data_IF_211420662977
#
_entry.id   IF_211420662977
#
_cell.length_a   1.000
_cell.length_b   1.000
_cell.length_c   1.000
_cell.angle_alpha   90.00
_cell.angle_beta   90.00
_cell.angle_gamma   90.00
#
_symmetry.space_group_name_H-M   'P 1'
#
loop_
_entity.id
_entity.type
_entity.pdbx_description
1 polymer ?
#
# COMPACT_ATOMS: atom_id res chain seq x y z
N UNK A 1 -15.33 -12.53 12.51
CA UNK A 1 -15.05 -12.06 11.17
C UNK A 1 -15.37 -13.09 10.12
N UNK A 2 -16.79 -13.30 9.24
CA UNK A 2 -16.25 -14.73 8.62
C UNK A 2 -15.63 -13.53 7.51
N UNK A 3 -15.73 -14.39 5.93
CA UNK A 3 -14.92 -13.98 4.61
C UNK A 3 -16.66 -12.79 3.83
N UNK A 4 -17.50 -13.07 4.46
CA UNK A 4 -18.87 -11.97 3.52
C UNK A 4 -18.40 -10.65 4.70
N UNK A 5 -18.26 -10.79 5.61
CA UNK A 5 -18.07 -9.42 6.65
C UNK A 5 -16.55 -9.10 5.92
N UNK A 6 -16.13 -9.65 5.98
CA UNK A 6 -14.90 -8.89 5.28
C UNK A 6 -15.07 -8.10 3.67
N UNK A 7 -15.75 -8.93 3.54
CA UNK A 7 -15.60 -8.69 1.69
C UNK A 7 -17.07 -7.50 2.17
N UNK A 8 -17.82 -7.26 2.74
CA UNK A 8 -18.73 -6.31 2.70
C UNK A 8 -17.75 -5.18 3.79
N UNK A 9 -16.73 -4.91 4.36
CA UNK A 9 -16.34 -3.84 5.49
C UNK A 9 -15.77 -3.78 3.77
N UNK A 10 -14.47 -3.79 3.21
CA UNK A 10 -13.33 -4.05 2.99
C UNK A 10 -13.42 -3.90 0.84
N UNK A 11 -14.18 -4.20 0.43
CA UNK A 11 -14.24 -4.51 -1.38
C UNK A 11 -14.81 -3.24 -1.58
N UNK A 12 -14.09 -2.37 -2.44
CA UNK A 12 -14.72 -1.24 -3.05
C UNK A 12 -14.48 -1.33 -4.54
N UNK A 13 -15.69 -0.85 -5.14
CA UNK A 13 -15.40 -0.49 -6.50
C UNK A 13 -14.43 0.64 -6.96
N UNK A 14 -13.76 0.09 -8.17
CA UNK A 14 -12.30 0.51 -8.36
C UNK A 14 -12.33 1.12 -9.97
N UNK A 15 -13.46 0.92 -10.56
CA UNK A 15 -13.47 1.64 -12.08
C UNK A 15 -13.67 3.33 -11.90
N UNK A 16 -12.96 3.62 -12.97
CA UNK A 16 -13.34 5.27 -12.93
C UNK A 16 -12.67 5.97 -11.65
N UNK A 17 -11.47 5.00 -11.14
CA UNK A 17 -10.77 5.87 -9.87
C UNK A 17 -9.00 6.38 -9.87
N UNK A 18 -9.01 5.87 -11.82
CA UNK A 18 -7.32 6.33 -12.60
C UNK A 18 -6.75 4.77 -12.12
N UNK A 19 -7.47 3.68 -11.91
CA UNK A 19 -6.67 2.45 -11.74
C UNK A 19 -5.87 1.89 -12.55
N UNK A 20 -5.14 1.67 -12.53
CA UNK A 20 -3.98 0.66 -13.80
C UNK A 20 -4.75 -0.91 -14.07
N UNK A 21 -5.45 -1.03 -12.44
CA UNK A 21 -5.70 -2.63 -12.66
C UNK A 21 -7.13 -2.86 -13.25
N UNK A 22 -7.72 -1.93 -13.31
CA UNK A 22 -9.53 -1.58 -13.67
C UNK A 22 -9.36 -0.86 -14.85
N UNK A 23 -8.95 0.59 -15.20
CA UNK A 23 -9.11 1.39 -16.25
C UNK A 23 -7.68 1.60 -17.19
N UNK A 24 -6.84 0.91 -16.67
CA UNK A 24 -5.40 0.41 -17.85
C UNK A 24 -6.07 -0.95 -18.65
N UNK A 25 -7.29 -1.59 -18.79
CA UNK A 25 -7.74 -2.62 -19.91
C UNK A 25 -7.34 -2.50 -21.50
N UNK A 26 -8.05 -1.20 -21.86
CA UNK A 26 -8.12 -1.16 -22.96
C UNK A 26 -6.14 -0.93 -23.41
N UNK A 27 -5.68 0.00 -22.85
CA UNK A 27 -4.05 0.33 -23.01
C UNK A 27 -3.34 -1.05 -23.22
N UNK A 28 -3.65 -1.83 -22.19
CA UNK A 28 -2.36 -3.22 -22.07
C UNK A 28 -3.22 -4.69 -22.71
N UNK A 29 -4.56 -4.62 -22.85
CA UNK A 29 -5.48 -5.78 -23.70
C UNK A 29 -6.04 -5.34 -25.09
N UNK A 30 -5.91 -4.10 -25.08
CA UNK A 30 -7.41 -3.74 -26.51
C UNK A 30 -8.57 -4.45 -26.21
N UNK A 31 -8.94 -4.31 -24.81
CA UNK A 31 -9.98 -4.82 -24.67
C UNK A 31 -10.57 -3.75 -23.40
N UNK A 32 -11.50 -3.28 -23.51
CA UNK A 32 -11.96 -2.86 -21.37
C UNK A 32 -13.09 -3.46 -21.39
N UNK A 33 -13.68 -4.85 -21.99
CA UNK A 33 -14.72 -5.30 -20.90
C UNK A 33 -14.34 -7.19 -20.72
N UNK A 34 -12.92 -6.60 -19.44
CA UNK A 34 -12.30 -7.79 -19.29
C UNK A 34 -12.60 -7.39 -17.70
N UNK A 35 -12.88 -9.17 -16.28
CA UNK A 35 -12.43 -8.99 -15.50
C UNK A 35 -10.75 -8.82 -15.44
N UNK A 36 -10.60 -7.79 -14.72
CA UNK A 36 -8.83 -7.97 -14.26
C UNK A 36 -8.59 -8.19 -13.04
N UNK A 37 -6.96 -9.57 -13.56
CA UNK A 37 -7.19 -10.47 -12.64
C UNK A 37 -5.03 -10.37 -12.85
N UNK A 38 -4.92 -9.28 -13.25
CA UNK A 38 -3.37 -9.22 -13.96
C UNK A 38 -2.41 -8.59 -13.18
N UNK A 39 -2.33 -7.23 -12.75
CA UNK A 39 -1.25 -6.75 -12.20
C UNK A 39 -2.04 -6.90 -10.50
N UNK A 40 -0.42 -6.52 -9.52
CA UNK A 40 -0.47 -7.23 -8.68
C UNK A 40 -0.52 -5.85 -7.21
N UNK A 41 -1.59 -5.16 -7.52
CA UNK A 41 -2.97 -4.98 -6.07
C UNK A 41 -3.90 -5.36 -5.96
N UNK A 42 -5.10 -4.94 -4.32
CA UNK A 42 -6.00 -5.49 -3.99
C UNK A 42 -7.25 -4.44 -4.39
N UNK A 43 -8.79 -5.20 -4.60
CA UNK A 43 -9.77 -4.59 -4.66
C UNK A 43 -10.36 -4.51 -3.43
N UNK A 44 -9.85 -4.37 -2.27
CA UNK A 44 -10.12 -4.21 -1.01
C UNK A 44 -9.66 -2.79 0.16
N UNK A 45 -10.19 -1.93 0.18
CA UNK A 45 -9.13 -1.28 0.99
C UNK A 45 -8.18 -1.39 2.26
N UNK A 46 -7.07 -0.39 2.20
CA UNK A 46 -6.64 -0.54 3.18
C UNK A 46 -6.98 -0.53 4.40
N UNK A 47 -6.18 -1.40 5.51
CA UNK A 47 -6.61 -1.40 7.26
C UNK A 47 -6.98 0.15 7.53
N UNK A 48 -8.44 0.07 8.50
CA UNK A 48 -8.73 1.70 9.21
C UNK A 48 -7.68 2.03 9.49
N UNK A 49 -6.62 1.44 10.11
CA UNK A 49 -5.56 2.41 10.98
C UNK A 49 -4.66 3.00 10.40
N UNK A 50 -4.61 2.87 8.84
CA UNK A 50 -3.71 3.06 7.91
C UNK A 50 -4.60 4.37 7.42
N UNK A 51 -5.98 4.25 7.49
CA UNK A 51 -6.59 5.72 6.84
C UNK A 51 -6.50 6.54 8.13
N UNK A 52 -6.34 6.41 8.96
CA UNK A 52 -6.43 6.91 10.12
C UNK A 52 -5.14 7.86 10.27
N UNK A 53 -4.07 7.28 10.32
CA UNK A 53 -2.95 7.88 9.65
C UNK A 53 -2.69 8.99 9.15
N UNK A 54 -3.41 8.73 7.75
CA UNK A 54 -3.67 9.27 6.79
C UNK A 54 -4.33 10.66 6.67
N UNK A 55 -5.81 10.60 7.50
CA UNK A 55 -6.29 11.58 7.47
C UNK A 55 -5.84 12.58 8.47
N UNK A 56 -4.68 11.98 10.03
CA UNK A 56 -4.47 13.13 10.70
C UNK A 56 -3.16 13.07 9.92
N UNK A 57 -2.54 12.84 9.13
CA UNK A 57 -1.51 13.47 8.39
C UNK A 57 -1.89 14.79 7.02
N UNK A 58 -2.99 14.58 6.69
CA UNK A 58 -3.96 15.67 6.02
C UNK A 58 -4.44 16.77 6.56
N UNK A 59 -4.82 16.28 7.76
CA UNK A 59 -5.05 17.57 8.77
C UNK A 59 -3.99 18.40 9.60
N UNK A 60 -3.26 17.67 9.40
CA UNK A 60 -1.81 18.40 9.75
C UNK A 60 -1.62 19.89 8.85
N UNK A 61 -2.36 19.64 7.85
CA UNK A 61 -1.99 21.10 6.34
C UNK A 61 -0.32 21.25 6.28
N UNK A 62 0.39 20.78 6.42
CA UNK A 62 1.70 21.36 5.88
C UNK A 62 2.55 20.39 5.17
N UNK A 63 2.62 20.22 3.65
CA UNK A 63 3.16 19.00 3.06
C UNK A 63 4.64 19.23 2.35
N UNK A 64 5.27 19.57 2.98
CA UNK A 64 6.85 20.39 2.66
C UNK A 64 7.75 19.10 3.04
N UNK A 65 9.17 19.01 2.68
CA UNK A 65 9.75 17.96 3.02
C UNK A 65 10.15 17.24 4.16
N UNK A 66 10.03 16.14 4.06
CA UNK A 66 9.62 15.35 5.01
C UNK A 66 11.09 14.49 5.61
N UNK A 67 11.86 14.19 6.63
CA UNK A 67 12.64 13.18 7.04
C UNK A 67 11.83 12.03 7.32
N UNK A 68 12.64 10.83 6.97
CA UNK A 68 11.85 9.47 7.74
C UNK A 68 12.12 9.38 9.03
N UNK A 69 11.50 9.38 9.85
CA UNK A 69 11.30 9.35 11.53
C UNK A 69 11.89 8.10 11.95
N UNK A 70 12.33 8.04 13.03
CA UNK A 70 12.80 6.68 13.47
C UNK A 70 11.89 5.67 13.91
N UNK A 71 10.55 6.07 14.03
CA UNK A 71 9.37 5.82 14.25
C UNK A 71 8.82 4.47 12.80
N UNK A 72 9.13 4.97 11.89
CA UNK A 72 9.59 4.13 10.70
C UNK A 72 10.33 3.27 10.59
N UNK A 73 11.88 3.45 11.47
CA UNK A 73 12.52 2.15 11.68
C UNK A 73 11.83 1.55 12.28
N UNK A 74 11.52 1.67 13.78
CA UNK A 74 11.17 0.63 14.76
C UNK A 74 10.14 -0.07 14.38
N UNK A 75 9.25 0.13 13.45
CA UNK A 75 8.07 -0.44 13.13
C UNK A 75 8.14 -1.62 12.17
N UNK A 76 9.54 -1.54 11.33
CA UNK A 76 9.79 -1.99 10.33
C UNK A 76 11.09 -2.90 11.08
N UNK A 77 11.98 -2.92 11.67
CA UNK A 77 12.55 -4.03 12.70
C UNK A 77 11.65 -4.76 13.62
N UNK A 78 10.54 -4.12 14.00
CA UNK A 78 9.95 -5.17 15.02
C UNK A 78 9.03 -5.70 14.57
N UNK A 79 8.19 -5.36 12.75
CA UNK A 79 7.54 -6.47 12.15
C UNK A 79 8.28 -7.74 12.16
N UNK A 80 10.11 -7.56 11.25
CA UNK A 80 10.74 -8.65 10.75
C UNK A 80 10.72 -9.48 12.22
N UNK A 81 11.33 -9.11 13.22
CA UNK A 81 11.53 -9.70 14.19
C UNK A 81 10.47 -10.87 14.44
N UNK A 82 9.15 -10.19 14.84
CA UNK A 82 7.65 -10.67 15.19
C UNK A 82 6.97 -11.58 14.42
N UNK A 83 7.67 -11.48 13.11
CA UNK A 83 6.68 -11.93 11.68
C UNK A 83 7.51 -13.49 11.14
N UNK A 84 8.83 -12.96 11.50
CA UNK A 84 10.28 -14.08 10.53
C UNK A 84 11.35 -14.29 11.18
N UNK A 85 10.98 -14.03 13.12
CA UNK A 85 12.22 -14.01 13.82
C UNK A 85 13.67 -13.14 13.01
N UNK A 86 13.54 -12.34 12.32
CA UNK A 86 14.64 -11.97 11.62
C UNK A 86 14.98 -10.62 12.39
N UNK A 87 16.43 -10.66 13.32
CA UNK A 87 16.72 -9.21 13.38
C UNK A 87 17.70 -8.82 12.47
N UNK A 88 16.68 -7.36 12.57
CA UNK A 88 17.89 -6.03 11.63
C UNK A 88 18.32 -5.24 12.58
N UNK A 89 19.31 -4.80 11.52
CA UNK A 89 20.11 -3.30 12.67
C UNK A 89 19.23 -2.13 11.61
N UNK A 90 19.40 -1.00 12.15
CA UNK A 90 18.86 0.49 11.40
C UNK A 90 19.95 0.58 10.53
N UNK A 91 21.17 0.51 10.55
CA UNK A 91 21.97 0.90 9.96
C UNK A 91 22.08 0.05 8.58
N UNK A 92 21.59 -1.26 8.18
CA UNK A 92 21.55 -1.94 6.70
C UNK A 92 20.42 -1.69 6.34
N UNK A 93 19.06 -0.41 6.59
CA UNK A 93 18.16 -0.17 6.02
C UNK A 93 18.70 0.89 5.14
N UNK A 94 18.42 0.85 3.79
CA UNK A 94 18.23 2.41 3.29
C UNK A 94 16.78 2.83 2.78
N UNK A 95 15.71 3.74 3.21
CA UNK A 95 14.76 4.19 2.40
C UNK A 95 14.73 4.23 1.18
N UNK A 96 13.66 3.56 0.37
CA UNK A 96 13.37 3.80 -1.27
C UNK A 96 11.98 3.91 -1.45
N UNK A 97 11.40 4.58 -2.59
CA UNK A 97 10.74 4.62 -2.88
C UNK A 97 9.52 3.32 -3.57
N UNK A 98 10.20 2.08 -3.60
CA UNK A 98 9.94 1.05 -4.31
C UNK A 98 11.06 0.08 -4.44
N UNK A 99 10.85 -1.34 -4.82
CA UNK A 99 11.48 -2.17 -4.59
C UNK A 99 12.60 -2.33 -5.87
N UNK A 100 11.78 -2.08 -6.89
CA UNK A 100 12.36 -1.96 -8.61
C UNK A 100 13.52 -0.98 -8.40
N UNK A 101 13.11 0.53 -7.84
CA UNK A 101 13.84 1.58 -7.67
C UNK A 101 15.30 1.17 -6.74
N UNK A 102 15.15 0.44 -6.00
CA UNK A 102 16.44 -0.20 -5.33
C UNK A 102 17.68 -1.21 -5.58
N UNK A 103 17.47 -1.39 -7.09
CA UNK A 103 18.10 -2.24 -7.87
C UNK A 103 19.05 -1.41 -8.61
N UNK A 104 18.76 -0.14 -9.09
CA UNK A 104 19.53 0.80 -9.96
C UNK A 104 20.13 1.65 -8.98
#
# INVERSE_FOLDING_TARGET
>A
MTVQDFINTYYIERKGTSSVKWDGLENKFTRSNLLPLWVADMDFKVPEKVQEKLMERIDHGVFGYSFVEDSYYEALLSWQKRRHDITLEKEWVRFTTGVVNSFN
#
